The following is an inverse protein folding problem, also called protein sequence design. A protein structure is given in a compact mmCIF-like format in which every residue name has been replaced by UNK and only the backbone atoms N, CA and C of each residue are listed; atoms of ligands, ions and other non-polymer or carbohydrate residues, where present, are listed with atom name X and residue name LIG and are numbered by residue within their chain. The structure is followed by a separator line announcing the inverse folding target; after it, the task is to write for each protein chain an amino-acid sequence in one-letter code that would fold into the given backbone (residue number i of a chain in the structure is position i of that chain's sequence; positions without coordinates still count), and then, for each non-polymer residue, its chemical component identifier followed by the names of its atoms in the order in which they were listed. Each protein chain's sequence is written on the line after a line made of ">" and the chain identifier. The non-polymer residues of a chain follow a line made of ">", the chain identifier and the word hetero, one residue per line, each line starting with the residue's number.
data_IF_071675358124
#
_entry.id   IF_071675358124
#
_cell.length_a   1.000
_cell.length_b   1.000
_cell.length_c   1.000
_cell.angle_alpha   90.00
_cell.angle_beta   90.00
_cell.angle_gamma   90.00
#
_symmetry.space_group_name_H-M   'P 1'
#
loop_
_entity.id
_entity.type
_entity.pdbx_description
1 polymer ?
#
# COMPACT_ATOMS: atom_id res chain seq x y z
N UNK A 1 -12.31 17.99 17.16
CA UNK A 1 -11.79 16.89 15.68
C UNK A 1 -13.46 16.74 14.64
N UNK A 2 -13.96 16.18 15.29
CA UNK A 2 -15.14 15.86 14.29
C UNK A 2 -16.20 16.89 14.29
N UNK A 3 -16.28 18.15 15.25
CA UNK A 3 -16.96 19.25 15.27
C UNK A 3 -16.18 20.03 13.97
N UNK A 4 -14.82 20.19 13.59
CA UNK A 4 -14.58 20.89 12.54
C UNK A 4 -14.78 19.72 11.00
N UNK A 5 -14.76 19.19 11.40
CA UNK A 5 -15.43 17.87 10.37
C UNK A 5 -17.12 18.53 9.92
N UNK A 6 -17.80 18.62 10.87
CA UNK A 6 -18.99 18.56 10.46
C UNK A 6 -19.43 20.05 9.61
N UNK A 7 -18.24 21.23 10.64
CA UNK A 7 -18.23 22.64 9.89
C UNK A 7 -17.92 22.74 8.27
N UNK A 8 -16.74 22.01 7.96
CA UNK A 8 -16.07 22.00 6.71
C UNK A 8 -17.17 20.96 5.90
N UNK A 9 -18.07 20.08 6.37
CA UNK A 9 -19.31 19.88 5.59
C UNK A 9 -20.80 20.52 5.92
N UNK A 10 -20.76 21.25 6.21
CA UNK A 10 -21.48 22.35 6.13
C UNK A 10 -21.99 23.23 4.71
N UNK A 11 -20.69 23.00 3.82
CA UNK A 11 -20.72 23.75 2.63
C UNK A 11 -21.10 22.43 1.88
N UNK A 12 -22.06 22.52 0.93
CA UNK A 12 -22.67 21.34 0.62
C UNK A 12 -22.39 21.11 -1.30
N UNK A 13 -21.67 22.50 -1.53
CA UNK A 13 -20.60 22.48 -2.70
C UNK A 13 -19.26 21.65 -2.40
N UNK A 14 -18.62 21.71 -1.08
CA UNK A 14 -17.41 20.60 -1.19
C UNK A 14 -18.20 19.41 -0.86
N UNK A 15 -16.88 18.31 -0.87
CA UNK A 15 -17.02 17.26 -0.84
C UNK A 15 -16.08 16.74 0.09
N UNK A 16 -16.24 16.16 1.20
CA UNK A 16 -15.42 15.83 2.44
C UNK A 16 -15.01 14.47 2.43
N UNK A 17 -13.52 13.94 2.42
CA UNK A 17 -13.55 12.97 2.97
C UNK A 17 -12.40 12.70 3.81
N UNK A 18 -13.12 12.05 5.05
CA UNK A 18 -12.17 11.65 6.21
C UNK A 18 -11.60 9.82 5.79
N UNK A 19 -10.45 10.61 6.13
CA UNK A 19 -9.57 9.13 6.03
C UNK A 19 -9.21 8.48 7.71
N UNK A 20 -9.55 7.63 7.91
CA UNK A 20 -9.30 7.46 9.24
C UNK A 20 -8.26 6.04 9.20
N UNK A 21 -7.21 6.08 9.21
CA UNK A 21 -5.59 5.22 9.37
C UNK A 21 -5.98 3.91 10.37
N UNK A 22 -5.60 3.10 10.72
CA UNK A 22 -5.23 1.74 11.16
C UNK A 22 -6.51 2.23 12.61
N UNK A 23 -7.80 1.58 12.21
CA UNK A 23 -8.90 2.00 13.15
C UNK A 23 -8.98 0.49 14.16
N UNK A 24 -8.05 0.33 14.09
CA UNK A 24 -8.02 -1.32 15.47
C UNK A 24 -7.24 -0.61 16.55
N UNK A 25 -6.65 0.26 16.52
CA UNK A 25 -5.67 1.30 17.24
C UNK A 25 -7.05 1.84 18.37
N UNK A 26 -8.10 2.43 17.57
CA UNK A 26 -9.36 2.98 18.20
C UNK A 26 -10.17 2.37 18.98
N UNK A 27 -10.19 0.97 18.32
CA UNK A 27 -11.17 -0.25 18.69
C UNK A 27 -10.54 -1.41 18.64
N UNK A 28 -9.68 -2.31 18.80
CA UNK A 28 -9.45 -3.34 19.79
C UNK A 28 -10.69 -4.12 20.39
N UNK A 29 -11.15 -4.90 20.00
CA UNK A 29 -12.08 -5.80 20.38
C UNK A 29 -12.66 -6.37 21.79
N UNK A 30 -13.44 -6.12 21.96
CA UNK A 30 -13.90 -5.78 23.32
C UNK A 30 -13.52 -7.00 24.30
N UNK A 31 -13.01 -7.94 23.82
CA UNK A 31 -12.65 -9.37 24.41
C UNK A 31 -11.79 -9.16 24.67
N UNK A 32 -10.57 -8.85 23.44
CA UNK A 32 -9.53 -8.98 24.09
C UNK A 32 -8.43 -8.07 25.48
N UNK A 33 -9.43 -6.92 25.63
CA UNK A 33 -9.26 -6.32 26.74
C UNK A 33 -9.57 -6.54 28.19
N UNK A 34 -9.79 -7.56 28.56
CA UNK A 34 -9.62 -8.30 29.67
C UNK A 34 -8.32 -8.85 30.35
N UNK A 35 -7.37 -8.27 29.96
CA UNK A 35 -6.43 -8.89 30.41
C UNK A 35 -5.22 -7.81 30.80
N UNK A 36 -5.15 -6.95 30.59
CA UNK A 36 -4.01 -5.67 30.46
C UNK A 36 -4.77 -4.46 30.35
N UNK A 37 -5.26 -3.50 31.91
CA UNK A 37 -6.16 -2.42 31.31
C UNK A 37 -7.49 -1.55 31.76
N UNK A 38 -7.55 -1.05 31.87
CA UNK A 38 -9.07 -0.48 32.27
C UNK A 38 -10.05 -0.30 30.84
N UNK A 39 -10.39 -1.91 31.16
CA UNK A 39 -11.64 -2.23 29.56
C UNK A 39 -12.37 -0.81 29.13
N UNK A 40 -12.93 -0.33 30.16
CA UNK A 40 -14.28 0.87 30.32
C UNK A 40 -13.41 1.57 29.16
N UNK A 41 -12.03 2.54 29.68
CA UNK A 41 -11.91 3.49 28.86
C UNK A 41 -11.82 3.73 27.16
N UNK A 42 -11.05 2.23 26.50
CA UNK A 42 -11.44 1.63 25.34
C UNK A 42 -12.41 1.69 25.03
N UNK A 43 -13.23 1.33 25.64
CA UNK A 43 -14.67 0.73 25.22
C UNK A 43 -15.87 2.19 25.04
N UNK A 44 -15.40 3.22 25.98
CA UNK A 44 -15.76 4.26 26.01
C UNK A 44 -15.55 5.31 24.66
N UNK A 45 -14.05 5.23 24.07
CA UNK A 45 -13.57 5.75 23.32
C UNK A 45 -14.20 5.14 21.85
N UNK A 46 -13.96 3.57 21.64
CA UNK A 46 -14.65 3.44 20.57
C UNK A 46 -16.47 3.88 20.24
N UNK A 47 -17.12 3.70 21.67
CA UNK A 47 -18.20 4.22 21.85
C UNK A 47 -18.56 5.58 21.08
N UNK A 48 -17.64 6.53 21.40
CA UNK A 48 -18.15 7.80 21.34
C UNK A 48 -17.51 8.19 19.40
N UNK A 49 -16.03 7.50 18.72
CA UNK A 49 -16.01 7.42 17.76
C UNK A 49 -16.75 6.95 16.96
N UNK A 50 -17.87 5.93 17.28
CA UNK A 50 -19.21 5.36 16.40
C UNK A 50 -20.09 6.31 16.24
N UNK A 51 -19.87 6.82 17.56
CA UNK A 51 -21.05 8.21 17.29
C UNK A 51 -21.37 9.00 16.69
N UNK A 52 -19.31 9.68 16.57
CA UNK A 52 -19.03 10.86 15.44
C UNK A 52 -19.35 10.42 14.37
N UNK A 53 -18.52 9.08 14.31
CA UNK A 53 -19.08 8.53 12.31
C UNK A 53 -20.57 8.54 12.32
N UNK A 54 -21.05 7.96 13.18
CA UNK A 54 -22.57 7.88 12.88
C UNK A 54 -23.54 9.74 12.73
N UNK A 55 -22.91 10.60 13.10
CA UNK A 55 -22.85 12.18 12.65
C UNK A 55 -22.89 12.41 11.68
N UNK A 56 -21.52 12.70 11.14
CA UNK A 56 -20.83 12.60 9.82
C UNK A 56 -21.15 12.25 8.71
N UNK A 57 -21.72 10.97 8.79
CA UNK A 57 -22.56 9.97 7.45
C UNK A 57 -23.66 9.90 7.35
N UNK A 58 -24.28 11.10 8.43
CA UNK A 58 -25.61 11.63 7.49
C UNK A 58 -25.56 12.66 6.39
N UNK A 59 -24.18 13.55 6.28
CA UNK A 59 -23.72 14.39 5.30
C UNK A 59 -23.79 14.15 4.02
N UNK A 60 -24.14 13.99 2.94
CA UNK A 60 -24.38 14.00 1.65
C UNK A 60 -23.25 14.08 0.74
N UNK A 61 -22.27 14.47 1.29
CA UNK A 61 -21.06 15.75 0.51
C UNK A 61 -19.98 14.38 1.77
N UNK A 62 -20.21 13.62 2.65
CA UNK A 62 -18.74 13.13 3.26
C UNK A 62 -18.46 11.81 3.02
N UNK A 63 -17.47 11.23 2.61
CA UNK A 63 -16.87 10.16 2.24
C UNK A 63 -16.02 9.75 3.45
N UNK A 64 -16.91 8.25 3.91
CA UNK A 64 -15.42 8.11 5.34
C UNK A 64 -14.69 6.69 4.69
N UNK A 65 -13.21 6.64 4.75
CA UNK A 65 -12.22 5.59 4.22
C UNK A 65 -11.28 5.32 5.66
N UNK A 66 -11.93 3.95 5.84
CA UNK A 66 -11.06 3.39 7.20
C UNK A 66 -10.11 2.52 6.22
N UNK A 67 -9.11 2.16 7.29
CA UNK A 67 -8.03 1.21 6.79
C UNK A 67 -7.66 0.48 8.27
N UNK A 68 -7.73 -1.07 8.21
CA UNK A 68 -7.26 -1.81 9.24
C UNK A 68 -6.25 -2.70 8.81
N UNK A 69 -5.04 -3.49 10.05
CA UNK A 69 -3.93 -4.30 9.61
C UNK A 69 -4.65 -5.80 10.42
N UNK A 70 -5.83 -5.56 10.98
CA UNK A 70 -5.91 -6.76 11.87
C UNK A 70 -7.06 -6.85 10.90
N UNK A 71 -7.13 -8.23 10.79
CA UNK A 71 -8.14 -9.19 9.64
C UNK A 71 -9.31 -9.88 11.09
N UNK A 72 -10.20 -9.24 11.21
CA UNK A 72 -10.85 -10.33 12.52
C UNK A 72 -10.84 -9.91 13.44
N UNK A 73 -10.22 -9.08 14.13
CA UNK A 73 -10.08 -8.19 15.14
C UNK A 73 -11.05 -6.61 15.55
N UNK A 74 -11.58 -6.51 14.50
CA UNK A 74 -12.77 -5.26 14.38
C UNK A 74 -13.90 -5.32 15.44
N UNK A 75 -13.92 -4.31 15.47
CA UNK A 75 -15.60 -4.33 16.33
C UNK A 75 -16.62 -4.37 15.21
N UNK A 76 -17.77 -5.57 15.50
CA UNK A 76 -18.73 -5.62 14.47
C UNK A 76 -19.57 -4.68 14.36
N UNK A 77 -19.79 -3.51 15.24
CA UNK A 77 -20.59 -2.10 14.99
C UNK A 77 -20.11 -1.57 14.16
N UNK A 78 -18.35 -1.24 14.00
CA UNK A 78 -17.58 -0.33 12.59
C UNK A 78 -17.96 -1.60 11.28
N UNK A 79 -18.10 -2.66 11.59
CA UNK A 79 -18.23 -2.99 10.45
C UNK A 79 -19.47 -3.48 9.45
N UNK A 80 -20.57 -3.13 10.75
CA UNK A 80 -22.19 -3.18 10.49
C UNK A 80 -21.94 -1.11 9.63
N UNK A 81 -21.41 -0.66 9.67
CA UNK A 81 -21.55 0.71 9.42
C UNK A 81 -21.10 1.09 8.37
N UNK A 82 -19.80 -0.03 7.81
CA UNK A 82 -19.17 0.43 6.59
C UNK A 82 -19.84 -0.18 5.19
N UNK A 83 -20.48 0.30 4.11
CA UNK A 83 -21.24 -0.21 2.80
C UNK A 83 -20.18 -0.53 2.40
N UNK A 84 -18.92 -0.89 2.43
CA UNK A 84 -18.28 -1.83 1.40
C UNK A 84 -17.13 -2.15 2.37
N UNK A 85 -16.60 -3.32 2.69
CA UNK A 85 -15.11 -4.08 3.24
C UNK A 85 -14.91 -4.51 2.08
N UNK A 86 -13.47 -4.28 2.12
CA UNK A 86 -12.51 -4.72 1.18
C UNK A 86 -11.85 -5.50 1.75
N UNK A 87 -11.02 -6.79 1.98
CA UNK A 87 -9.54 -7.40 1.95
C UNK A 87 -8.95 -6.75 1.05
N UNK A 88 -7.38 -5.59 1.53
CA UNK A 88 -6.55 -5.85 0.28
C UNK A 88 -5.48 -6.63 0.51
N UNK A 89 -4.90 -7.24 0.01
CA UNK A 89 -4.00 -8.63 -0.04
C UNK A 89 -2.30 -7.86 -0.21
N UNK A 90 -0.99 -8.86 -0.48
CA UNK A 90 -0.12 -8.06 -0.68
C UNK A 90 -0.51 -8.18 -2.26
N UNK A 91 0.54 -7.45 -3.19
CA UNK A 91 0.57 -7.04 -4.61
C UNK A 91 0.50 -8.73 -5.36
N UNK A 92 0.20 -9.09 -6.49
CA UNK A 92 0.43 -9.96 -7.40
C UNK A 92 1.33 -9.80 -8.29
N UNK A 93 2.15 -10.71 -8.66
CA UNK A 93 3.33 -10.66 -9.95
C UNK A 93 3.05 -9.37 -10.75
N UNK A 94 1.71 -9.37 -11.50
CA UNK A 94 1.67 -8.46 -12.16
C UNK A 94 1.54 -6.94 -11.33
N UNK A 95 1.14 -6.88 -10.41
CA UNK A 95 0.94 -5.67 -9.74
C UNK A 95 2.63 -5.13 -9.19
N UNK A 96 3.61 -6.38 -8.84
CA UNK A 96 5.09 -6.04 -8.70
C UNK A 96 5.73 -6.21 -9.89
N UNK A 97 5.17 -6.26 -10.83
CA UNK A 97 5.83 -6.02 -12.21
C UNK A 97 5.58 -4.63 -12.31
N UNK A 98 4.60 -4.26 -12.35
CA UNK A 98 3.89 -2.46 -12.78
C UNK A 98 4.80 -1.91 -11.85
N UNK A 99 5.23 -1.95 -9.98
CA UNK A 99 6.08 -1.20 -9.81
C UNK A 99 6.90 -1.11 -10.31
N UNK A 100 7.76 -2.17 -9.87
CA UNK A 100 9.17 -2.22 -10.51
C UNK A 100 9.57 -1.75 -11.96
N UNK A 101 8.42 -1.50 -13.14
CA UNK A 101 8.39 -1.39 -14.02
C UNK A 101 8.67 0.75 -13.94
N UNK A 102 7.59 0.98 -13.44
CA UNK A 102 8.17 2.28 -13.01
C UNK A 102 8.80 3.08 -12.23
N UNK A 103 9.43 2.09 -11.41
CA UNK A 103 10.57 2.43 -10.70
C UNK A 103 11.93 2.49 -11.63
N UNK A 104 11.81 2.12 -12.46
CA UNK A 104 12.82 1.95 -13.76
C UNK A 104 12.80 3.12 -14.96
N UNK A 105 11.71 3.16 -15.03
CA UNK A 105 10.89 4.20 -15.94
C UNK A 105 11.59 5.62 -14.92
N UNK A 106 11.20 5.47 -13.80
CA UNK A 106 11.60 7.14 -13.04
C UNK A 106 13.58 6.83 -12.93
N UNK A 107 14.14 5.98 -12.70
CA UNK A 107 15.20 6.17 -12.56
C UNK A 107 16.22 6.25 -14.23
N UNK A 108 15.63 5.95 -15.24
CA UNK A 108 15.89 6.26 -16.57
C UNK A 108 15.35 8.16 -16.38
N UNK A 109 14.36 8.61 -16.37
CA UNK A 109 13.96 10.16 -16.07
C UNK A 109 14.87 10.61 -15.24
N UNK A 110 15.21 10.40 -14.41
CA UNK A 110 16.48 10.82 -13.73
C UNK A 110 17.75 11.12 -14.11
N UNK A 111 18.04 9.88 -15.11
CA UNK A 111 19.50 9.92 -15.52
C UNK A 111 20.04 9.30 -15.06
N UNK A 112 19.42 8.16 -13.90
CA UNK A 112 20.74 7.28 -13.06
C UNK A 112 20.62 6.23 -14.29
N UNK A 113 19.55 5.47 -14.45
CA UNK A 113 19.80 4.71 -15.61
C UNK A 113 20.21 4.59 -17.31
N UNK A 114 20.82 4.61 -17.80
CA UNK A 114 21.19 5.05 -19.44
C UNK A 114 20.35 3.45 -20.00
N UNK A 115 19.23 3.63 -20.52
CA UNK A 115 18.39 2.56 -21.87
C UNK A 115 17.96 4.07 -22.78
N UNK A 116 17.86 3.48 -24.11
CA UNK A 116 16.84 3.46 -25.19
C UNK A 116 15.73 2.70 -25.45
N UNK A 117 15.74 2.03 -24.34
CA UNK A 117 14.47 1.16 -24.23
C UNK A 117 13.46 1.15 -23.66
N UNK A 118 12.37 0.81 -23.67
CA UNK A 118 10.98 1.03 -23.56
C UNK A 118 10.62 -0.15 -22.62
N UNK A 119 10.45 -0.25 -20.96
CA UNK A 119 9.81 -1.56 -20.71
C UNK A 119 8.09 -1.80 -21.62
N UNK A 120 8.02 -2.88 -22.06
CA UNK A 120 6.51 -3.26 -22.38
C UNK A 120 5.55 -3.30 -21.10
N UNK A 121 4.30 -2.79 -21.73
CA UNK A 121 3.16 -2.93 -20.85
C UNK A 121 2.84 -4.64 -20.25
N UNK A 122 2.54 -4.82 -19.14
CA UNK A 122 1.89 -6.04 -18.80
C UNK A 122 1.43 -6.79 -20.37
N UNK A 123 0.25 -6.03 -20.51
CA UNK A 123 -0.36 -6.40 -22.24
C UNK A 123 0.56 -6.89 -23.05
N UNK A 124 1.51 -5.95 -23.35
CA UNK A 124 2.18 -6.01 -24.34
C UNK A 124 3.10 -7.08 -23.57
N UNK A 125 3.89 -7.62 -23.46
CA UNK A 125 4.65 -8.39 -22.41
C UNK A 125 3.76 -9.91 -22.62
N UNK A 126 2.48 -10.05 -22.77
CA UNK A 126 1.76 -11.56 -23.37
C UNK A 126 1.87 -12.04 -24.26
N UNK A 127 2.46 -10.87 -25.45
CA UNK A 127 2.05 -10.70 -26.41
C UNK A 127 3.52 -11.41 -27.25
N UNK A 128 4.52 -10.75 -26.92
CA UNK A 128 6.20 -11.10 -26.73
C UNK A 128 6.52 -12.22 -26.80
N UNK A 129 6.79 -13.28 -27.92
CA UNK A 129 7.29 -14.56 -27.29
C UNK A 129 8.96 -14.48 -27.34
N UNK A 130 9.47 -13.16 -27.16
CA UNK A 130 11.17 -12.95 -26.78
C UNK A 130 11.71 -13.93 -25.52
N UNK A 131 11.99 -14.76 -25.32
CA UNK A 131 12.33 -15.51 -23.92
C UNK A 131 13.28 -14.14 -23.47
N UNK A 132 14.07 -13.21 -24.13
CA UNK A 132 15.50 -12.80 -23.43
C UNK A 132 14.77 -11.46 -23.53
N UNK A 133 13.90 -10.63 -23.23
CA UNK A 133 13.63 -9.48 -23.16
C UNK A 133 13.92 -8.77 -21.87
N UNK A 134 14.32 -7.27 -21.26
CA UNK A 134 14.21 -6.75 -20.02
C UNK A 134 12.89 -6.77 -19.45
N UNK A 135 12.06 -6.90 -20.47
CA UNK A 135 10.74 -6.85 -19.24
C UNK A 135 10.41 -8.27 -18.74
N UNK A 136 10.78 -9.50 -19.44
CA UNK A 136 10.54 -11.10 -19.18
C UNK A 136 11.55 -10.85 -17.66
N UNK A 137 12.60 -10.73 -17.71
CA UNK A 137 13.54 -10.68 -16.61
C UNK A 137 12.79 -9.87 -15.49
N UNK A 138 12.20 -8.24 -15.66
CA UNK A 138 11.63 -7.74 -14.59
C UNK A 138 10.64 -8.39 -14.30
N UNK A 139 9.79 -9.64 -15.24
CA UNK A 139 8.42 -10.22 -14.28
C UNK A 139 8.93 -11.29 -13.59
N UNK A 140 10.51 -12.19 -13.78
CA UNK A 140 10.95 -13.20 -13.11
C UNK A 140 11.19 -12.36 -11.91
N UNK A 141 11.78 -11.06 -11.59
CA UNK A 141 12.26 -10.30 -10.86
C UNK A 141 11.01 -10.11 -9.69
N UNK A 142 9.44 -9.75 -10.44
CA UNK A 142 8.08 -10.08 -9.68
C UNK A 142 7.77 -11.05 -8.92
N UNK A 143 8.11 -12.02 -9.98
CA UNK A 143 7.89 -13.39 -9.26
C UNK A 143 8.36 -13.76 -8.12
N UNK A 144 9.55 -13.64 -7.99
CA UNK A 144 10.74 -13.35 -7.11
C UNK A 144 10.16 -12.86 -5.64
N UNK A 145 9.70 -11.49 -5.75
CA UNK A 145 9.45 -10.85 -5.37
C UNK A 145 8.37 -10.81 -4.60
N UNK A 146 7.48 -11.98 -4.38
CA UNK A 146 5.95 -12.25 -4.55
C UNK A 146 6.00 -12.13 -2.62
N UNK A 147 5.13 -12.01 -2.52
CA UNK A 147 5.29 -11.70 -0.67
C UNK A 147 5.41 -10.49 0.12
N UNK A 148 6.45 -9.68 -0.65
CA UNK A 148 6.94 -8.48 -0.30
C UNK A 148 5.48 -7.60 0.05
N UNK A 149 5.63 -6.34 0.55
CA UNK A 149 4.67 -5.42 0.70
C UNK A 149 4.92 -4.19 -0.50
N UNK A 150 3.82 -3.61 -0.99
CA UNK A 150 3.76 -2.55 -1.31
C UNK A 150 4.61 -1.56 -1.22
N UNK A 151 4.71 -1.36 -0.04
CA UNK A 151 6.16 -0.44 0.69
C UNK A 151 7.63 -1.25 0.58
N UNK A 152 7.73 -2.60 0.29
CA UNK A 152 9.07 -3.03 0.86
C UNK A 152 9.72 -2.98 -0.61
N UNK A 153 8.60 -3.01 -1.85
CA UNK A 153 9.02 -3.18 -3.00
C UNK A 153 9.52 -2.07 -3.69
N UNK A 154 8.80 -0.78 -2.84
CA UNK A 154 8.71 0.49 -3.32
C UNK A 154 10.21 1.06 -2.92
N UNK A 155 11.03 -0.07 -1.94
CA UNK A 155 12.13 0.09 -1.07
C UNK A 155 13.32 -0.14 -1.96
N UNK A 156 13.27 -0.93 -2.91
CA UNK A 156 14.32 -1.76 -3.76
C UNK A 156 15.03 -0.69 -4.70
N UNK A 157 14.26 0.21 -5.53
CA UNK A 157 15.59 1.25 -6.12
C UNK A 157 16.50 1.52 -5.17
N UNK A 158 15.64 2.34 -3.77
CA UNK A 158 16.95 3.10 -3.02
C UNK A 158 18.15 1.83 -2.43
N UNK A 159 17.33 0.38 -2.17
CA UNK A 159 18.41 -0.68 -1.82
C UNK A 159 19.58 -0.21 -2.68
N UNK A 160 18.98 -0.98 -4.22
CA UNK A 160 19.47 -0.98 -5.13
C UNK A 160 20.74 -0.05 -5.64
N UNK A 161 20.50 1.45 -5.35
CA UNK A 161 21.39 2.33 -5.40
C UNK A 161 22.38 2.37 -4.51
N UNK A 162 22.20 1.85 -3.37
CA UNK A 162 23.48 1.99 -2.24
C UNK A 162 24.61 1.05 -2.21
N UNK A 163 24.23 0.15 -3.20
CA UNK A 163 24.87 -0.63 -3.65
C UNK A 163 25.87 -0.42 -5.28
N UNK A 164 25.29 0.44 -5.97
CA UNK A 164 25.95 1.12 -7.33
C UNK A 164 27.36 1.48 -7.14
N UNK A 165 28.26 1.08 -7.71
CA UNK A 165 29.62 1.31 -7.75
C UNK A 165 29.77 2.51 -8.97
N UNK A 166 28.84 3.00 -9.81
CA UNK A 166 28.74 4.12 -10.74
C UNK A 166 27.72 4.75 -10.57
N UNK A 167 27.81 6.27 -11.04
CA UNK A 167 26.71 7.02 -10.60
C UNK A 167 25.77 6.87 -11.62
N UNK A 168 25.99 5.79 -12.63
CA UNK A 168 25.24 6.14 -13.88
C UNK A 168 25.33 4.44 -14.39
N UNK A 169 23.99 3.50 -14.38
CA UNK A 169 24.21 1.98 -14.97
C UNK A 169 23.45 1.70 -15.96
N UNK A 170 23.77 0.84 -16.44
CA UNK A 170 22.79 0.12 -17.81
C UNK A 170 21.56 -0.45 -17.31
N UNK A 171 20.37 -0.26 -18.32
CA UNK A 171 19.32 -1.36 -17.65
C UNK A 171 19.29 -2.78 -17.27
N UNK A 172 20.30 -3.38 -17.66
CA UNK A 172 20.71 -4.67 -17.28
C UNK A 172 21.23 -4.77 -16.25
N UNK A 173 22.78 -3.91 -16.00
CA UNK A 173 23.08 -3.37 -14.41
C UNK A 173 22.20 -3.53 -13.41
N UNK A 174 20.77 -1.99 -13.86
CA UNK A 174 19.80 -1.94 -13.19
C UNK A 174 19.09 -2.85 -12.34
N UNK A 175 18.76 -3.80 -13.26
CA UNK A 175 18.01 -5.17 -13.10
C UNK A 175 18.72 -6.26 -12.02
N UNK A 176 20.02 -6.75 -12.24
CA UNK A 176 20.86 -6.93 -11.26
C UNK A 176 20.89 -6.52 -10.12
N UNK A 177 20.61 -5.23 -9.94
CA UNK A 177 21.01 -4.76 -8.91
C UNK A 177 19.75 -4.94 -7.91
N UNK A 178 18.81 -5.03 -8.54
CA UNK A 178 17.04 -4.89 -8.14
C UNK A 178 17.01 -6.44 -7.98
N UNK A 179 17.71 -7.29 -8.19
CA UNK A 179 17.27 -8.77 -8.08
C UNK A 179 18.32 -8.80 -6.55
N UNK A 180 19.63 -8.44 -6.38
CA UNK A 180 20.06 -8.78 -5.29
C UNK A 180 19.75 -7.90 -4.21
N UNK A 181 18.67 -6.60 -4.23
CA UNK A 181 17.54 -6.03 -2.88
C UNK A 181 17.04 -6.62 -3.12
N UNK A 182 16.25 -7.46 -3.71
CA UNK A 182 14.63 -8.22 -3.63
C UNK A 182 15.04 -9.24 -2.64
N UNK A 183 16.21 -10.35 -3.12
CA UNK A 183 16.68 -11.47 -2.29
C UNK A 183 17.04 -11.30 -0.78
N UNK A 184 17.83 -9.97 -0.65
CA UNK A 184 18.28 -9.27 0.40
C UNK A 184 16.92 -8.78 1.18
N UNK A 185 15.79 -8.45 0.71
CA UNK A 185 14.61 -7.89 1.61
C UNK A 185 13.86 -9.55 1.55
N UNK A 186 13.98 -10.58 0.86
CA UNK A 186 13.46 -11.97 1.12
C UNK A 186 14.12 -12.76 2.14
N UNK A 187 15.24 -12.68 2.55
CA UNK A 187 16.25 -12.89 3.07
C UNK A 187 15.74 -12.67 4.58
N UNK A 188 15.86 -11.84 4.55
CA UNK A 188 15.45 -10.73 6.10
C UNK A 188 13.90 -10.88 6.25
N UNK A 189 13.27 -11.98 5.77
CA UNK A 189 11.93 -12.34 6.22
C UNK A 189 11.88 -13.73 6.79
N UNK A 190 12.78 -14.38 6.51
CA UNK A 190 13.26 -15.90 6.93
C UNK A 190 13.87 -15.43 8.27
#
# INVERSE_FOLDING_TARGET
>A
MFDQIDELAEDDRCMVFVLIDEIESLGMSRDASTSRGDPADSIRAVNALLTQIDRIRRRTNVIVLCTSNMEGCLDRALLDRADVVRHVGQPSANALYSILAKCVDELIRIGLVVSDQQLPSIRELKTVESECSPGRELMELATLALGLSGRSIRQVPALAWSKADEDTVSLSTCLSLFREAIMEKTELRR
#
